data_IF_145574725220
#
_entry.id   IF_145574725220
#
_cell.length_a   1.000
_cell.length_b   1.000
_cell.length_c   1.000
_cell.angle_alpha   90.00
_cell.angle_beta   90.00
_cell.angle_gamma   90.00
#
_symmetry.space_group_name_H-M   'P 1'
#
loop_
_entity.id
_entity.type
_entity.pdbx_description
1 polymer ?
#
# COMPACT_ATOMS: atom_id res chain seq x y z
N UNK A 1 57.42 65.51 -20.92
CA UNK A 1 57.53 64.23 -21.27
C UNK A 1 57.63 63.44 -20.19
N UNK A 2 56.49 62.19 -20.83
CA UNK A 2 56.76 61.00 -19.89
C UNK A 2 56.00 61.29 -18.29
N UNK A 3 55.47 60.38 -17.26
CA UNK A 3 54.23 59.42 -17.51
C UNK A 3 53.50 59.32 -16.00
N UNK A 4 52.43 58.91 -16.73
CA UNK A 4 51.88 57.42 -16.56
C UNK A 4 51.34 57.58 -15.16
N UNK A 5 49.62 57.59 -14.90
CA UNK A 5 48.62 57.03 -13.92
C UNK A 5 48.62 55.54 -13.69
N UNK A 6 48.10 54.78 -13.29
CA UNK A 6 46.97 55.38 -12.08
C UNK A 6 46.81 54.07 -10.43
N UNK A 7 46.44 54.46 -9.60
CA UNK A 7 45.27 53.98 -8.68
C UNK A 7 45.65 54.12 -6.98
N UNK A 8 44.00 53.50 -6.72
CA UNK A 8 44.07 53.56 -5.07
C UNK A 8 43.41 54.62 -4.43
N UNK A 9 42.08 55.02 -4.12
CA UNK A 9 41.21 54.08 -3.28
C UNK A 9 39.56 53.67 -3.65
N UNK A 10 38.91 52.65 -4.09
CA UNK A 10 37.62 52.43 -3.51
C UNK A 10 37.07 51.87 -2.95
N UNK A 11 35.96 52.59 -2.24
CA UNK A 11 34.77 52.05 -2.47
C UNK A 11 34.23 51.59 -0.92
N UNK A 12 33.37 51.90 -0.29
CA UNK A 12 33.03 51.34 0.73
C UNK A 12 32.68 50.14 1.20
N UNK A 13 32.91 49.84 2.49
CA UNK A 13 31.95 48.36 3.19
C UNK A 13 31.69 48.74 4.98
N UNK A 14 30.35 49.23 4.91
CA UNK A 14 29.90 48.36 5.20
C UNK A 14 29.97 47.42 6.64
N UNK A 15 29.83 46.70 7.39
CA UNK A 15 29.55 45.61 8.32
C UNK A 15 30.62 45.72 9.47
N UNK A 16 30.33 45.51 10.55
CA UNK A 16 30.96 45.16 11.74
C UNK A 16 30.88 43.72 11.64
N UNK A 17 32.60 43.10 11.99
CA UNK A 17 32.80 41.51 12.55
C UNK A 17 31.37 40.96 13.53
N UNK A 18 31.72 39.33 12.65
CA UNK A 18 31.86 38.04 13.80
C UNK A 18 29.97 37.92 14.35
N UNK A 19 29.42 37.34 13.80
CA UNK A 19 28.16 36.41 14.35
C UNK A 19 28.82 34.74 14.17
N UNK A 20 29.41 34.19 15.27
CA UNK A 20 29.90 32.65 14.72
C UNK A 20 28.98 31.23 15.39
N UNK A 21 27.39 31.47 14.90
CA UNK A 21 26.75 30.95 16.21
C UNK A 21 26.03 30.33 14.43
N UNK A 22 26.42 30.53 13.17
CA UNK A 22 25.32 29.72 12.60
C UNK A 22 25.82 28.24 12.02
N UNK A 23 27.02 27.54 12.63
CA UNK A 23 27.53 26.32 11.81
C UNK A 23 26.82 25.31 12.71
N UNK A 24 26.77 25.70 14.23
CA UNK A 24 26.57 24.72 15.19
C UNK A 24 24.97 23.75 14.96
N UNK A 25 24.00 25.03 14.79
CA UNK A 25 22.42 24.66 14.58
C UNK A 25 22.27 23.59 13.14
N UNK A 26 23.09 23.61 12.73
CA UNK A 26 23.15 23.29 10.82
C UNK A 26 23.67 22.10 11.39
N UNK A 27 24.55 21.95 11.46
CA UNK A 27 25.53 20.55 11.91
C UNK A 27 24.91 19.58 12.42
N UNK A 28 24.23 20.15 13.52
CA UNK A 28 23.00 19.61 14.91
C UNK A 28 22.50 18.98 13.91
N UNK A 29 21.45 19.86 13.13
CA UNK A 29 20.21 19.47 12.62
C UNK A 29 20.71 18.31 11.44
N UNK A 30 21.70 18.02 10.94
CA UNK A 30 22.05 17.13 10.06
C UNK A 30 22.56 15.72 10.63
N UNK A 31 22.85 15.83 11.83
CA UNK A 31 23.13 14.91 12.62
C UNK A 31 22.04 14.37 13.16
N UNK A 32 21.30 15.10 13.71
CA UNK A 32 19.64 14.91 14.17
C UNK A 32 18.81 13.95 13.12
N UNK A 33 19.47 14.53 11.71
CA UNK A 33 18.16 14.18 10.63
C UNK A 33 19.17 13.20 9.96
N UNK A 34 20.71 12.65 9.95
CA UNK A 34 21.35 11.21 9.76
C UNK A 34 20.69 10.00 10.60
N UNK A 35 20.76 10.44 12.37
CA UNK A 35 20.17 9.47 13.51
C UNK A 35 18.60 9.38 13.33
N UNK A 36 17.77 10.19 13.06
CA UNK A 36 16.54 10.01 12.46
C UNK A 36 16.49 8.85 11.49
N UNK A 37 17.07 9.31 10.02
CA UNK A 37 16.86 8.66 9.46
C UNK A 37 17.63 7.10 9.44
N UNK A 38 18.63 7.07 10.09
CA UNK A 38 19.44 5.55 10.67
C UNK A 38 18.02 4.55 11.60
N UNK A 39 17.39 5.61 12.30
CA UNK A 39 16.49 4.89 13.29
C UNK A 39 14.81 4.72 12.68
N UNK A 40 14.75 5.22 11.55
CA UNK A 40 13.80 5.72 10.73
C UNK A 40 13.65 3.64 10.00
N UNK A 41 14.88 3.24 9.64
CA UNK A 41 15.18 2.04 8.43
C UNK A 41 14.58 1.25 9.30
N UNK A 42 15.35 0.94 10.97
CA UNK A 42 14.97 -0.25 11.68
C UNK A 42 13.32 -0.46 11.80
N UNK A 43 12.80 0.58 12.22
CA UNK A 43 11.40 0.46 12.13
C UNK A 43 10.45 0.70 10.50
N UNK A 44 10.86 1.35 9.53
CA UNK A 44 10.34 0.56 8.57
C UNK A 44 10.88 -0.69 8.20
N UNK A 45 12.24 -1.86 8.38
CA UNK A 45 12.46 -2.84 7.78
C UNK A 45 11.57 -3.88 8.96
N UNK A 46 11.12 -3.40 10.26
CA UNK A 46 10.01 -4.23 11.40
C UNK A 46 8.38 -4.30 10.33
N UNK A 47 8.31 -2.80 9.93
CA UNK A 47 6.74 -3.01 9.31
C UNK A 47 6.75 -3.92 8.21
N UNK A 48 7.63 -3.55 7.51
CA UNK A 48 7.89 -4.09 6.03
C UNK A 48 8.19 -5.81 6.43
N UNK A 49 8.72 -6.43 7.48
CA UNK A 49 9.20 -7.67 7.85
C UNK A 49 7.66 -8.21 8.16
N UNK A 50 6.54 -7.39 8.33
CA UNK A 50 5.27 -8.15 8.25
C UNK A 50 4.77 -8.30 7.41
N UNK A 51 4.63 -6.92 6.56
CA UNK A 51 4.47 -6.87 5.02
C UNK A 51 4.95 -8.14 3.87
N UNK A 52 6.23 -8.04 4.49
CA UNK A 52 6.69 -8.96 3.16
C UNK A 52 7.11 -10.40 3.83
N UNK A 53 6.93 -10.46 5.01
CA UNK A 53 6.86 -11.83 5.65
C UNK A 53 8.08 -12.47 6.35
N UNK A 54 9.41 -11.50 6.08
CA UNK A 54 10.74 -12.35 6.42
C UNK A 54 11.98 -10.67 6.25
N UNK A 55 12.62 -10.87 7.14
CA UNK A 55 13.30 -9.29 7.10
C UNK A 55 14.33 -9.23 6.53
N UNK A 56 14.59 -10.92 5.64
CA UNK A 56 15.65 -10.53 4.31
C UNK A 56 14.58 -9.85 2.97
N UNK A 57 13.50 -10.55 3.28
CA UNK A 57 12.73 -9.52 2.10
C UNK A 57 12.42 -8.35 2.11
N UNK A 58 12.19 -7.37 3.30
CA UNK A 58 12.10 -6.19 3.51
C UNK A 58 13.37 -5.34 3.46
N UNK A 59 14.82 -6.18 3.99
CA UNK A 59 16.01 -5.44 3.94
C UNK A 59 16.62 -5.41 2.06
N UNK A 60 15.46 -6.42 1.34
CA UNK A 60 16.06 -6.21 -0.03
C UNK A 60 14.99 -5.12 -0.66
N UNK A 61 13.90 -5.19 -0.44
CA UNK A 61 13.10 -4.06 -0.54
C UNK A 61 13.63 -2.77 -0.57
N UNK A 62 13.81 -2.46 0.80
CA UNK A 62 14.50 -1.19 0.79
C UNK A 62 15.95 -1.12 -0.26
N UNK A 63 16.87 -1.91 0.12
CA UNK A 63 17.68 -1.71 -0.71
C UNK A 63 17.25 -1.36 -2.51
N UNK A 64 16.62 -2.22 -2.99
CA UNK A 64 15.80 -1.99 -4.25
C UNK A 64 15.16 -0.50 -4.37
N UNK A 65 14.84 -0.23 -3.55
CA UNK A 65 13.56 1.34 -3.39
C UNK A 65 14.92 2.26 -3.45
N UNK A 66 16.43 2.59 -2.74
CA UNK A 66 17.03 3.34 -3.40
C UNK A 66 18.29 2.86 -4.32
N UNK A 67 18.47 2.11 -4.81
CA UNK A 67 18.82 1.64 -6.09
C UNK A 67 18.35 0.50 -7.30
N UNK A 68 17.26 1.43 -7.49
CA UNK A 68 16.35 0.74 -8.95
C UNK A 68 17.50 -0.03 -10.00
N UNK A 69 16.87 -1.12 -10.20
CA UNK A 69 17.52 -1.57 -11.88
C UNK A 69 18.86 -2.37 -11.00
N UNK A 70 18.86 -2.52 -9.84
CA UNK A 70 20.02 -3.61 -9.58
C UNK A 70 19.65 -4.65 -9.71
N UNK A 71 20.69 -6.12 -9.74
CA UNK A 71 21.07 -6.93 -10.14
C UNK A 71 20.96 -8.14 -9.10
N UNK A 72 20.73 -9.47 -8.76
CA UNK A 72 20.59 -9.98 -7.58
C UNK A 72 21.51 -10.14 -6.82
N UNK A 73 23.04 -10.25 -7.92
CA UNK A 73 24.54 -9.71 -7.64
C UNK A 73 24.79 -8.82 -6.28
N UNK A 74 25.01 -7.69 -7.22
CA UNK A 74 24.54 -5.77 -6.63
C UNK A 74 23.89 -6.31 -5.39
N UNK A 75 22.53 -6.61 -5.32
CA UNK A 75 21.60 -6.75 -4.10
C UNK A 75 22.12 -7.32 -3.13
N UNK A 76 22.75 -8.27 -3.20
CA UNK A 76 23.67 -9.19 -2.17
C UNK A 76 24.80 -8.68 -1.42
N UNK A 77 25.32 -8.03 -2.46
CA UNK A 77 26.67 -7.08 -2.17
C UNK A 77 26.43 -5.86 -1.10
N UNK A 78 25.09 -4.88 -1.65
CA UNK A 78 24.21 -4.17 -0.95
C UNK A 78 23.89 -3.84 0.39
N UNK A 79 22.98 -5.35 0.31
CA UNK A 79 22.61 -5.64 1.71
C UNK A 79 23.19 -6.98 2.74
N UNK A 80 24.74 -7.13 2.28
CA UNK A 80 25.15 -7.83 2.98
C UNK A 80 24.59 -9.27 3.33
N UNK A 81 23.84 -9.65 2.35
CA UNK A 81 22.86 -11.01 2.49
C UNK A 81 23.69 -12.13 1.56
N UNK A 82 23.59 -13.45 1.79
CA UNK A 82 24.27 -14.28 1.20
C UNK A 82 23.22 -14.29 -0.68
N UNK A 83 24.26 -14.69 -1.55
CA UNK A 83 23.70 -14.36 -3.39
C UNK A 83 22.38 -15.33 -3.61
N UNK A 84 22.74 -16.52 -2.66
CA UNK A 84 21.90 -17.47 -3.16
C UNK A 84 20.10 -16.91 -2.49
N UNK A 85 20.15 -16.77 -1.01
CA UNK A 85 19.13 -16.38 -0.41
C UNK A 85 18.59 -15.13 -1.23
N UNK A 86 19.48 -14.08 -1.56
CA UNK A 86 18.63 -12.84 -2.11
C UNK A 86 18.26 -13.52 -3.48
N UNK A 87 18.47 -14.40 -4.39
CA UNK A 87 17.98 -15.25 -5.61
C UNK A 87 17.04 -15.90 -5.35
N UNK A 88 16.81 -16.69 -4.34
CA UNK A 88 15.33 -17.17 -3.53
C UNK A 88 14.63 -15.91 -3.52
N UNK A 89 14.73 -14.94 -2.62
CA UNK A 89 14.08 -14.18 -2.13
C UNK A 89 13.13 -13.08 -3.07
N UNK A 90 14.32 -12.94 -3.80
CA UNK A 90 13.81 -12.16 -5.36
C UNK A 90 13.14 -13.29 -6.37
N UNK A 91 13.18 -14.13 -6.41
CA UNK A 91 12.51 -15.00 -7.25
C UNK A 91 10.94 -15.08 -6.18
N UNK A 92 10.79 -15.21 -4.96
CA UNK A 92 9.21 -15.00 -4.24
C UNK A 92 8.91 -13.50 -4.14
N UNK A 93 9.68 -12.70 -4.06
CA UNK A 93 9.20 -11.39 -4.65
C UNK A 93 8.44 -11.09 -5.44
N UNK A 94 9.11 -11.76 -6.50
CA UNK A 94 8.64 -11.68 -7.84
C UNK A 94 7.45 -11.97 -8.69
N UNK A 95 7.42 -13.05 -7.87
CA UNK A 95 6.13 -14.36 -8.58
C UNK A 95 4.79 -13.54 -7.21
N UNK A 96 4.95 -12.82 -6.77
CA UNK A 96 3.83 -12.58 -5.85
C UNK A 96 3.61 -11.05 -5.80
N UNK A 97 4.38 -10.25 -7.44
CA UNK A 97 4.48 -9.20 -8.03
C UNK A 97 4.89 -7.70 -6.61
N UNK A 98 5.79 -8.53 -6.14
CA UNK A 98 6.20 -7.10 -5.37
C UNK A 98 7.16 -6.40 -6.21
N UNK A 99 7.97 -7.02 -6.76
CA UNK A 99 9.46 -6.59 -7.46
C UNK A 99 9.00 -6.96 -8.51
N UNK A 100 9.54 -5.95 -9.78
CA UNK A 100 9.28 -6.27 -11.03
C UNK A 100 10.62 -6.79 -11.67
N UNK A 101 11.39 -7.78 -12.56
CA UNK A 101 12.09 -8.37 -13.32
C UNK A 101 12.50 -8.00 -14.31
N UNK A 102 13.33 -7.35 -15.06
CA UNK A 102 13.52 -7.08 -16.47
C UNK A 102 15.22 -7.41 -16.71
N UNK A 103 15.33 -7.67 -18.00
CA UNK A 103 16.43 -8.43 -18.62
C UNK A 103 17.13 -6.95 -19.19
N UNK A 104 18.49 -6.69 -18.50
CA UNK A 104 19.15 -5.63 -19.05
C UNK A 104 19.60 -6.00 -19.89
N UNK A 105 19.48 -4.93 -20.83
CA UNK A 105 20.08 -4.73 -22.61
C UNK A 105 21.54 -4.14 -22.33
N UNK A 106 21.86 -5.28 -22.86
CA UNK A 106 23.61 -5.03 -22.79
C UNK A 106 23.78 -6.04 -24.60
N UNK A 107 24.44 -5.04 -25.32
CA UNK A 107 25.21 -5.28 -26.55
C UNK A 107 26.47 -6.39 -26.40
N UNK A 108 26.46 -6.86 -25.36
CA UNK A 108 27.58 -8.11 -25.16
C UNK A 108 27.10 -9.34 -25.15
N UNK A 109 27.84 -10.53 -26.30
CA UNK A 109 27.91 -11.95 -25.89
C UNK A 109 27.62 -12.68 -25.00
N UNK A 110 26.94 -12.28 -23.91
CA UNK A 110 26.85 -12.66 -22.80
C UNK A 110 25.45 -13.15 -22.04
N UNK A 111 24.71 -13.72 -21.32
CA UNK A 111 23.70 -13.82 -20.55
C UNK A 111 23.27 -12.67 -20.07
N UNK A 112 22.50 -11.87 -20.41
CA UNK A 112 22.22 -10.75 -20.03
C UNK A 112 21.54 -10.79 -18.56
N UNK A 113 22.02 -10.38 -17.05
CA UNK A 113 21.60 -10.76 -15.96
C UNK A 113 20.02 -10.19 -15.80
N UNK A 114 19.66 -10.09 -14.68
CA UNK A 114 17.64 -9.95 -14.33
C UNK A 114 18.10 -8.82 -13.29
N UNK A 115 17.54 -7.56 -14.13
CA UNK A 115 17.60 -6.60 -13.20
C UNK A 115 16.02 -6.60 -12.24
N UNK A 116 15.78 -5.72 -10.98
CA UNK A 116 15.04 -6.39 -10.01
C UNK A 116 14.77 -4.45 -9.93
N UNK A 117 13.40 -4.02 -9.61
CA UNK A 117 12.57 -2.84 -9.31
C UNK A 117 11.55 -3.28 -8.20
N UNK A 118 11.44 -2.69 -6.84
CA UNK A 118 10.59 -2.59 -6.14
C UNK A 118 9.69 -2.10 -6.60
N UNK A 119 8.04 -2.49 -6.28
CA UNK A 119 7.09 -1.26 -6.53
C UNK A 119 6.87 -0.48 -5.49
N UNK A 120 5.95 0.86 -5.75
CA UNK A 120 5.72 2.02 -4.64
C UNK A 120 5.13 1.33 -3.31
N UNK A 121 5.57 2.09 -2.43
CA UNK A 121 5.06 1.62 -1.14
C UNK A 121 3.53 1.59 -0.93
N UNK A 122 3.19 2.44 -1.87
CA UNK A 122 1.59 3.22 -1.74
C UNK A 122 0.92 1.75 -2.75
N UNK A 123 1.50 1.17 -3.40
CA UNK A 123 1.31 -0.12 -4.37
C UNK A 123 1.06 -0.91 -3.08
N UNK A 124 2.23 -1.54 -2.61
CA UNK A 124 2.19 -2.61 -1.97
C UNK A 124 1.01 -2.33 -0.46
N UNK A 125 0.83 -1.47 -0.80
CA UNK A 125 0.00 -1.13 1.12
C UNK A 125 -1.53 -1.40 0.16
N UNK A 126 -2.09 -0.80 -0.93
CA UNK A 126 -2.64 -1.29 -2.06
C UNK A 126 -3.29 -2.47 -1.79
N UNK A 127 -2.19 -3.66 -2.45
CA UNK A 127 -2.62 -5.35 -2.11
C UNK A 127 -3.01 -5.83 -1.05
N UNK A 128 -2.23 -5.29 0.26
CA UNK A 128 -2.59 -5.40 1.93
C UNK A 128 -4.24 -5.26 1.94
N UNK A 129 -4.54 -4.14 1.53
CA UNK A 129 -6.12 -3.87 1.86
C UNK A 129 -7.05 -4.67 0.86
N UNK A 130 -6.54 -4.71 -0.05
CA UNK A 130 -7.29 -6.12 -0.97
C UNK A 130 -7.42 -7.68 -0.31
N UNK A 131 -6.28 -7.73 0.54
CA UNK A 131 -6.34 -8.97 1.11
C UNK A 131 -6.75 -9.25 2.22
N UNK A 132 -6.95 -8.17 3.22
CA UNK A 132 -7.82 -7.75 4.32
C UNK A 132 -8.87 -7.84 4.17
N UNK A 133 -9.55 -7.28 2.57
CA UNK A 133 -11.01 -7.10 2.55
C UNK A 133 -11.72 -8.31 2.01
N UNK A 134 -10.78 -9.28 1.16
CA UNK A 134 -10.84 -10.92 1.40
C UNK A 134 -11.29 -12.06 2.03
N UNK A 135 -10.10 -11.43 3.10
CA UNK A 135 -10.72 -12.47 4.34
C UNK A 135 -11.76 -12.02 5.27
N UNK A 136 -12.05 -10.24 5.35
CA UNK A 136 -13.26 -10.22 6.11
C UNK A 136 -14.24 -10.37 5.31
N UNK A 137 -14.41 -10.27 4.01
CA UNK A 137 -15.38 -10.74 3.64
C UNK A 137 -15.56 -12.00 3.58
N UNK A 138 -14.34 -13.38 3.45
CA UNK A 138 -14.64 -14.63 4.01
C UNK A 138 -15.28 -15.06 5.57
N UNK A 139 -14.57 -14.28 6.45
CA UNK A 139 -15.42 -14.26 7.50
C UNK A 139 -16.94 -13.76 8.01
N UNK A 140 -16.97 -12.57 6.92
CA UNK A 140 -18.47 -12.10 7.13
C UNK A 140 -19.49 -13.42 6.30
N UNK A 141 -18.95 -14.04 5.07
CA UNK A 141 -19.97 -14.74 4.73
C UNK A 141 -19.56 -16.20 5.16
N UNK A 142 -18.84 -16.44 6.05
CA UNK A 142 -18.60 -17.42 6.99
C UNK A 142 -19.64 -17.09 8.62
N UNK A 143 -19.67 -16.19 8.59
CA UNK A 143 -20.78 -15.77 10.07
C UNK A 143 -22.48 -16.14 9.65
N UNK A 144 -22.79 -15.56 8.20
CA UNK A 144 -23.72 -15.27 7.78
C UNK A 144 -24.20 -16.85 7.77
N UNK A 145 -23.53 -17.94 7.06
CA UNK A 145 -23.49 -18.95 6.79
C UNK A 145 -24.18 -20.27 8.10
N UNK A 146 -23.45 -19.64 9.20
CA UNK A 146 -23.22 -20.13 10.80
C UNK A 146 -24.43 -19.75 11.67
N UNK A 147 -24.84 -18.32 11.24
CA UNK A 147 -26.40 -18.00 11.58
C UNK A 147 -27.54 -18.42 11.10
N UNK A 148 -27.40 -19.22 9.73
CA UNK A 148 -28.23 -19.71 9.48
C UNK A 148 -28.53 -21.25 10.23
N UNK A 149 -27.12 -21.76 10.89
CA UNK A 149 -27.42 -22.95 11.52
C UNK A 149 -28.47 -22.63 12.83
N UNK A 150 -28.96 -21.63 13.15
CA UNK A 150 -29.92 -21.37 14.45
C UNK A 150 -31.24 -21.48 13.91
N UNK A 151 -31.95 -22.79 13.55
CA UNK A 151 -33.18 -22.84 12.97
C UNK A 151 -33.89 -21.70 13.38
N UNK A 152 -34.67 -20.88 12.73
CA UNK A 152 -35.58 -19.94 12.87
C UNK A 152 -36.79 -21.02 13.60
N UNK A 153 -37.42 -20.72 14.94
CA UNK A 153 -38.85 -21.23 15.26
C UNK A 153 -39.62 -21.11 13.52
N UNK A 154 -40.31 -22.04 13.42
CA UNK A 154 -40.87 -22.09 12.17
C UNK A 154 -42.25 -20.64 12.03
N UNK A 155 -41.70 -19.88 11.27
CA UNK A 155 -42.86 -18.91 10.74
C UNK A 155 -43.20 -19.26 9.65
N UNK A 156 -44.20 -20.01 9.71
CA UNK A 156 -45.38 -20.35 9.10
C UNK A 156 -45.17 -19.21 7.27
N UNK A 157 -45.08 -20.14 6.54
CA UNK A 157 -45.03 -20.12 5.41
C UNK A 157 -46.50 -20.13 4.94
N UNK A 158 -47.10 -19.07 5.21
CA UNK A 158 -48.74 -18.74 4.63
C UNK A 158 -48.43 -17.25 3.38
N UNK A 159 -48.33 -17.25 2.97
CA UNK A 159 -48.90 -16.00 1.84
C UNK A 159 -50.01 -15.25 2.24
N UNK A 160 -50.03 -14.36 2.41
CA UNK A 160 -51.40 -13.03 3.39
C UNK A 160 -52.46 -13.28 2.37
N UNK A 161 -53.62 -13.94 3.35
CA UNK A 161 -54.57 -14.33 2.50
C UNK A 161 -55.31 -13.23 2.57
N UNK A 162 -56.11 -12.69 1.75
CA UNK A 162 -56.70 -11.20 1.74
C UNK A 162 -58.37 -11.69 1.92
N UNK A 163 -58.73 -11.42 3.17
CA UNK A 163 -60.54 -11.51 2.98
C UNK A 163 -60.90 -9.98 2.91
N UNK A 164 -61.59 -10.31 1.61
CA UNK A 164 -62.34 -9.13 1.23
C UNK A 164 -64.13 -9.36 1.89
N UNK A 165 -64.33 -8.53 2.46
CA UNK A 165 -65.06 -8.10 3.51
C UNK A 165 -66.53 -7.71 2.52
N UNK A 166 -67.34 -8.22 1.62
CA UNK A 166 -68.45 -6.84 0.64
C UNK A 166 -69.48 -6.82 2.19
N UNK A 167 -69.50 -5.28 2.15
CA UNK A 167 -70.73 -4.87 3.08
C UNK A 167 -71.72 -5.13 2.97
N UNK A 168 -72.90 -6.22 2.76
CA UNK A 168 -74.39 -6.39 2.64
C UNK A 168 -74.92 -5.08 2.96
N UNK A 169 -74.86 -4.04 2.44
CA UNK A 169 -75.56 -2.61 2.38
C UNK A 169 -76.59 -2.81 1.14
N UNK A 170 -77.85 -3.44 1.37
CA UNK A 170 -79.11 -2.93 1.07
C UNK A 170 -79.54 -3.59 -0.49
N UNK A 171 -79.58 -4.47 -1.07
CA UNK A 171 -80.32 -4.39 -2.45
C UNK A 171 -81.75 -5.69 -2.00
N UNK A 172 -82.65 -5.09 -1.41
CA UNK A 172 -83.96 -5.78 -1.29
C UNK A 172 -84.77 -6.06 -2.32
N UNK A 173 -85.04 -7.10 -3.13
CA UNK A 173 -86.31 -6.98 -4.08
C UNK A 173 -87.04 -8.05 -4.41
N UNK A 174 -88.05 -8.53 -3.05
CA UNK A 174 -88.89 -9.90 -3.39
C UNK A 174 -89.35 -9.91 -4.76
N UNK A 175 -89.39 -11.24 -5.52
CA UNK A 175 -90.39 -11.14 -7.01
C UNK A 175 -90.30 -13.35 -6.73
N UNK A 176 -90.61 -14.19 -6.05
CA UNK A 176 -91.51 -15.23 -5.97
C UNK A 176 -92.23 -15.19 -7.10
N UNK A 177 -92.33 -15.85 -8.37
CA UNK A 177 -93.35 -16.35 -9.03
C UNK A 177 -92.82 -17.77 -9.55
N UNK A 178 -93.43 -18.76 -9.29
CA UNK A 178 -93.48 -19.93 -9.52
C UNK A 178 -94.06 -21.13 -8.60
N UNK A 179 -95.34 -21.06 -8.54
CA UNK A 179 -96.07 -22.32 -8.48
C UNK A 179 -97.17 -22.47 -7.47
N UNK A 180 -98.69 -22.71 -8.23
CA UNK A 180 -99.27 -23.31 -7.20
C UNK A 180 -100.40 -24.05 -8.48
N UNK A 181 -99.85 -25.41 -8.09
CA UNK A 181 -101.09 -26.66 -8.58
C UNK A 181 -101.11 -26.88 -9.99
#
# INVERSE_FOLDING_TARGET
MSTGDPSDDVDGTDSPDEDPEGGDVRDRLEEEADRAIEGFDEGVVDLLSWVLETETRARIYVYLRENPESTSDETADGTGLYPSTVREALAELHDEGKVTRRKRESDGAGNNPYEYAAMAPSELVGNIIDDVQEQLNAVFNLDDALDVETPAPPTTDEDPVTITVEDASDEADDGDDEGDL
#
